data_IF_875295088569
#
_entry.id   IF_875295088569
#
_cell.length_a   1.000
_cell.length_b   1.000
_cell.length_c   1.000
_cell.angle_alpha   90.00
_cell.angle_beta   90.00
_cell.angle_gamma   90.00
#
_symmetry.space_group_name_H-M   'P 1'
#
loop_
_entity.id
_entity.type
_entity.pdbx_description
1 polymer ?
#
# COMPACT_ATOMS: atom_id res chain seq x y z
N UNK A 1 -65.21 -7.80 50.85
CA UNK A 1 -64.22 -6.92 50.67
C UNK A 1 -62.75 -7.51 50.29
N UNK A 2 -62.72 -7.73 48.91
CA UNK A 2 -61.26 -8.12 48.17
C UNK A 2 -60.42 -7.33 47.82
N UNK A 3 -59.25 -6.70 47.51
CA UNK A 3 -58.10 -5.93 47.39
C UNK A 3 -57.02 -6.57 46.27
N UNK A 4 -57.00 -7.28 45.48
CA UNK A 4 -56.20 -7.96 44.28
C UNK A 4 -55.37 -6.92 43.92
N UNK A 5 -54.32 -7.21 44.08
CA UNK A 5 -52.84 -6.42 43.64
C UNK A 5 -52.39 -6.88 42.30
N UNK A 6 -52.64 -6.08 41.28
CA UNK A 6 -52.14 -6.49 39.86
C UNK A 6 -51.03 -5.95 39.94
N UNK A 7 -49.74 -7.02 39.60
CA UNK A 7 -48.47 -6.44 39.34
C UNK A 7 -48.54 -6.41 37.74
N UNK A 8 -48.59 -5.02 37.26
CA UNK A 8 -48.23 -4.41 35.77
C UNK A 8 -46.22 -4.72 35.69
N UNK A 9 -46.76 -6.21 35.20
CA UNK A 9 -44.88 -6.16 34.52
C UNK A 9 -44.22 -5.36 33.05
N UNK A 10 -44.22 -4.38 33.32
CA UNK A 10 -43.49 -3.42 31.86
C UNK A 10 -42.61 -4.52 31.41
N UNK A 11 -42.56 -4.98 30.20
CA UNK A 11 -41.40 -5.45 29.36
C UNK A 11 -40.78 -4.62 28.52
N UNK A 12 -39.45 -3.72 29.20
CA UNK A 12 -39.06 -2.76 28.45
C UNK A 12 -37.95 -3.85 27.23
N UNK A 13 -38.58 -4.09 25.85
CA UNK A 13 -37.81 -3.67 25.12
C UNK A 13 -36.56 -3.87 24.87
N UNK A 14 -35.23 -3.79 25.47
CA UNK A 14 -34.15 -3.23 25.22
C UNK A 14 -33.90 -3.69 24.01
N UNK A 15 -33.90 -2.67 22.59
CA UNK A 15 -33.34 -2.74 21.29
C UNK A 15 -32.21 -3.07 21.96
N UNK A 16 -30.87 -3.68 21.30
CA UNK A 16 -30.03 -3.59 21.67
C UNK A 16 -29.14 -3.39 20.43
N UNK A 17 -29.04 -1.98 19.82
CA UNK A 17 -27.96 -1.68 18.72
C UNK A 17 -26.81 -2.07 19.23
N UNK A 18 -26.31 -3.34 18.33
CA UNK A 18 -25.42 -3.87 18.22
C UNK A 18 -24.67 -3.54 16.67
N UNK A 19 -23.78 -1.95 17.14
CA UNK A 19 -23.12 -1.60 15.80
C UNK A 19 -22.37 -2.82 15.50
N UNK A 20 -22.82 -3.28 14.33
CA UNK A 20 -21.71 -4.39 14.11
C UNK A 20 -20.15 -3.43 13.43
N UNK A 21 -19.28 -3.39 13.69
CA UNK A 21 -18.28 -2.67 13.60
C UNK A 21 -17.64 -2.79 12.35
N UNK A 22 -17.54 -1.73 12.06
CA UNK A 22 -17.92 -1.79 10.11
C UNK A 22 -16.37 -2.36 9.77
N UNK A 23 -15.78 -3.04 8.49
CA UNK A 23 -14.24 -3.53 7.84
C UNK A 23 -14.19 -2.27 7.50
N UNK A 24 -12.61 -1.91 7.63
CA UNK A 24 -12.04 -0.86 6.35
C UNK A 24 -11.34 -1.57 5.59
N UNK A 25 -11.78 -0.82 4.31
CA UNK A 25 -11.18 -1.17 3.09
C UNK A 25 -11.00 -0.29 2.25
N UNK A 26 -9.83 -0.40 1.35
CA UNK A 26 -9.28 -0.09 0.05
C UNK A 26 -8.79 -0.52 -0.72
N UNK A 27 -8.23 0.24 -2.10
CA UNK A 27 -7.23 0.23 -3.11
C UNK A 27 -6.28 1.05 -2.65
N UNK A 28 -5.19 0.53 -2.85
CA UNK A 28 -3.95 1.73 -2.29
C UNK A 28 -2.71 1.50 -3.25
N UNK A 29 -1.64 1.81 -3.80
CA UNK A 29 -1.00 1.99 -4.44
C UNK A 29 0.37 1.70 -3.42
N UNK A 30 1.40 0.61 -4.12
CA UNK A 30 2.65 0.36 -3.08
C UNK A 30 2.95 1.24 -2.25
N UNK A 31 3.14 0.64 -0.82
CA UNK A 31 3.56 0.99 0.26
C UNK A 31 5.11 1.59 -0.34
N UNK A 32 5.49 2.78 0.18
CA UNK A 32 7.10 3.44 0.03
C UNK A 32 7.48 3.50 -1.64
N UNK A 33 6.60 4.41 -2.23
CA UNK A 33 6.53 4.42 -3.64
C UNK A 33 7.39 5.84 -3.83
N UNK A 34 7.54 6.35 -5.17
CA UNK A 34 8.35 7.11 -5.73
C UNK A 34 8.21 6.54 -7.03
N UNK A 35 7.48 8.43 -7.61
CA UNK A 35 6.75 8.48 -9.06
C UNK A 35 8.36 8.21 -10.02
N UNK A 36 7.97 7.78 -11.09
CA UNK A 36 8.69 7.42 -12.36
C UNK A 36 9.94 8.68 -12.47
N UNK A 37 8.87 10.01 -12.82
CA UNK A 37 9.94 11.33 -12.58
C UNK A 37 10.50 12.03 -11.83
N UNK A 38 10.11 11.36 -10.39
CA UNK A 38 10.87 11.70 -9.29
C UNK A 38 12.13 10.85 -9.69
N UNK A 39 12.62 9.57 -9.82
CA UNK A 39 13.62 8.77 -9.81
C UNK A 39 14.97 9.49 -10.98
N UNK A 40 14.16 10.05 -12.16
CA UNK A 40 14.35 10.44 -12.91
C UNK A 40 15.24 12.11 -12.45
N UNK A 41 14.66 12.95 -11.85
CA UNK A 41 15.23 14.22 -11.12
C UNK A 41 15.86 14.05 -9.96
N UNK A 42 16.11 13.21 -9.19
CA UNK A 42 16.59 12.56 -8.22
C UNK A 42 17.82 12.89 -8.11
N UNK A 43 18.45 13.96 -6.96
CA UNK A 43 20.09 14.07 -7.15
C UNK A 43 20.58 13.84 -6.07
N UNK A 44 19.55 13.30 -5.14
CA UNK A 44 20.21 13.37 -3.88
C UNK A 44 18.85 12.10 -3.26
N UNK A 45 19.51 11.53 -2.43
CA UNK A 45 18.92 10.67 -0.87
C UNK A 45 17.33 10.93 -1.19
N UNK A 46 17.56 12.12 -0.31
CA UNK A 46 16.03 13.03 0.12
C UNK A 46 15.37 13.12 -1.07
N UNK A 47 15.61 13.76 -1.96
CA UNK A 47 15.40 14.04 -3.25
C UNK A 47 14.00 12.58 -3.92
N UNK A 48 14.55 11.09 -3.52
CA UNK A 48 14.36 10.28 -3.83
C UNK A 48 13.54 9.87 -2.84
N UNK A 49 13.97 9.81 -1.92
CA UNK A 49 12.90 9.04 -0.52
C UNK A 49 12.94 10.81 0.47
N UNK A 50 11.78 11.28 0.39
CA UNK A 50 11.74 12.96 1.52
C UNK A 50 11.98 11.79 2.82
N UNK A 51 11.33 10.83 3.29
CA UNK A 51 10.84 10.29 4.57
C UNK A 51 12.74 10.00 4.87
N UNK A 52 13.39 10.33 4.24
CA UNK A 52 15.23 9.48 4.66
C UNK A 52 15.76 10.38 5.52
N UNK A 53 16.04 9.94 6.89
CA UNK A 53 16.63 10.40 7.99
C UNK A 53 17.90 11.02 8.13
N UNK A 54 18.41 11.63 7.23
CA UNK A 54 19.62 12.41 6.83
C UNK A 54 20.62 12.89 7.92
N UNK A 55 19.28 13.45 9.06
CA UNK A 55 19.88 13.74 10.22
C UNK A 55 20.75 13.23 11.22
N UNK A 56 20.37 12.16 10.93
CA UNK A 56 21.11 11.02 11.79
C UNK A 56 22.43 10.43 11.22
N UNK A 57 22.70 10.42 10.00
CA UNK A 57 24.22 10.87 9.45
C UNK A 57 25.14 11.41 9.91
N UNK A 58 26.35 11.58 10.34
CA UNK A 58 27.59 12.51 10.60
C UNK A 58 28.23 12.31 9.59
N UNK A 59 28.44 10.89 8.69
CA UNK A 59 29.49 10.95 7.85
C UNK A 59 29.04 9.48 6.91
N UNK A 60 29.12 9.06 5.45
CA UNK A 60 28.52 8.12 4.54
C UNK A 60 30.07 7.21 4.92
N UNK A 61 29.92 5.54 4.88
CA UNK A 61 30.68 4.90 4.64
C UNK A 61 30.92 5.02 3.12
N UNK A 62 29.13 4.48 2.56
CA UNK A 62 28.70 3.68 1.49
C UNK A 62 27.75 3.99 1.14
N UNK A 63 27.16 4.01 -0.25
CA UNK A 63 25.79 4.20 -0.40
C UNK A 63 25.83 3.11 -1.92
N UNK A 64 24.59 1.89 -1.47
CA UNK A 64 24.91 1.21 -2.71
C UNK A 64 23.23 1.32 -3.39
N UNK A 65 22.85 1.68 -4.24
CA UNK A 65 21.68 1.75 -5.14
C UNK A 65 21.51 0.08 -6.06
N UNK A 66 20.43 -0.68 -5.49
CA UNK A 66 20.26 -1.52 -6.60
C UNK A 66 18.68 -1.01 -7.41
N UNK A 67 18.83 -1.62 -8.91
CA UNK A 67 17.54 -1.81 -9.75
C UNK A 67 16.68 -2.43 -10.23
N UNK A 68 15.93 -3.14 -9.78
CA UNK A 68 15.39 -4.57 -10.16
C UNK A 68 13.96 -4.02 -11.10
N UNK A 69 14.29 -4.69 -12.31
CA UNK A 69 13.23 -4.63 -13.20
C UNK A 69 13.85 -5.59 -14.23
N UNK A 70 11.66 -6.07 -14.78
CA UNK A 70 11.65 -7.30 -15.31
C UNK A 70 12.46 -8.48 -14.93
N UNK A 71 12.75 -8.49 -13.70
CA UNK A 71 13.57 -9.95 -12.81
C UNK A 71 15.19 -9.48 -12.83
N UNK A 72 15.38 -8.78 -13.59
CA UNK A 72 17.03 -8.50 -13.68
C UNK A 72 17.30 -7.25 -12.37
N UNK A 73 18.23 -7.26 -11.94
CA UNK A 73 19.02 -6.10 -10.46
C UNK A 73 19.96 -5.93 -11.01
N UNK A 74 20.22 -4.36 -11.48
CA UNK A 74 21.37 -3.55 -11.88
C UNK A 74 22.09 -2.54 -10.17
N UNK A 75 22.91 -2.85 -10.46
CA UNK A 75 23.73 -1.92 -9.40
C UNK A 75 24.82 -0.92 -9.83
N UNK A 76 24.45 0.27 -8.89
CA UNK A 76 25.61 1.48 -8.74
C UNK A 76 26.26 1.90 -6.98
N UNK A 77 27.06 2.25 -7.25
CA UNK A 77 27.53 2.57 -5.79
C UNK A 77 27.85 3.89 -6.20
N UNK A 78 27.92 4.40 -4.73
CA UNK A 78 28.30 6.23 -4.24
C UNK A 78 28.76 5.85 -2.78
N UNK A 79 29.17 7.41 -2.64
CA UNK A 79 30.37 7.25 -1.36
C UNK A 79 29.44 8.21 -0.62
N UNK A 80 28.18 8.90 -0.29
CA UNK A 80 27.78 10.09 0.08
C UNK A 80 26.20 10.46 -0.62
N UNK A 81 25.92 11.51 0.29
CA UNK A 81 24.18 11.86 -0.13
C UNK A 81 23.58 11.94 -1.37
N UNK A 82 24.62 12.50 -2.24
CA UNK A 82 24.61 12.48 -3.71
C UNK A 82 24.48 11.63 -4.52
N UNK A 83 23.70 11.66 -5.51
CA UNK A 83 23.87 10.27 -6.49
C UNK A 83 25.28 11.30 -7.19
N UNK A 84 26.11 9.46 -7.18
CA UNK A 84 27.01 9.98 -8.73
C UNK A 84 26.22 9.70 -10.26
N UNK A 85 27.04 9.54 -11.06
CA UNK A 85 26.43 9.83 -12.41
C UNK A 85 26.40 8.31 -12.85
N UNK A 86 26.97 7.34 -12.02
CA UNK A 86 26.15 5.46 -12.28
C UNK A 86 25.23 5.51 -11.46
N UNK A 87 25.22 5.96 -10.44
CA UNK A 87 23.59 5.98 -9.92
C UNK A 87 22.61 6.86 -10.29
N UNK A 88 22.98 7.73 -11.02
CA UNK A 88 21.51 9.23 -11.68
C UNK A 88 21.15 8.38 -13.10
N UNK A 89 22.28 7.41 -13.60
CA UNK A 89 22.28 6.85 -14.94
C UNK A 89 21.40 5.63 -14.47
N UNK A 90 21.65 4.85 -13.52
CA UNK A 90 20.75 3.54 -12.89
C UNK A 90 19.63 4.22 -12.69
N UNK A 91 19.17 5.17 -11.77
CA UNK A 91 17.57 5.46 -11.51
C UNK A 91 17.05 6.16 -12.66
N UNK A 92 17.40 6.99 -13.56
CA UNK A 92 16.99 7.16 -14.89
C UNK A 92 16.58 5.89 -15.77
N UNK A 93 17.09 4.32 -15.38
CA UNK A 93 16.49 3.51 -15.89
C UNK A 93 14.81 2.79 -15.69
N UNK A 94 15.16 3.46 -14.06
CA UNK A 94 13.52 2.70 -13.84
C UNK A 94 12.38 3.46 -14.17
N UNK A 95 11.65 2.21 -14.25
CA UNK A 95 10.17 2.53 -15.18
C UNK A 95 9.30 1.95 -13.79
N UNK A 96 8.37 2.49 -14.48
CA UNK A 96 6.78 1.86 -13.28
C UNK A 96 7.05 0.19 -12.96
N UNK A 97 6.86 -0.33 -12.24
CA UNK A 97 7.26 -1.48 -11.91
C UNK A 97 8.43 -2.10 -11.11
N UNK A 98 9.42 -1.05 -11.08
CA UNK A 98 10.88 -1.47 -10.91
C UNK A 98 10.78 -1.18 -9.20
N UNK A 99 11.29 -2.12 -8.88
CA UNK A 99 11.97 -1.95 -7.08
C UNK A 99 13.10 -1.32 -7.05
N UNK A 100 13.52 0.01 -6.27
CA UNK A 100 14.37 0.57 -5.60
C UNK A 100 15.43 -0.27 -4.55
N UNK A 101 16.17 -0.47 -4.45
CA UNK A 101 16.90 -1.05 -2.84
C UNK A 101 17.74 -0.24 -3.21
N UNK A 102 17.66 0.62 -1.35
CA UNK A 102 18.95 1.53 -1.14
C UNK A 102 19.52 0.84 0.07
N UNK A 103 20.80 0.93 0.16
CA UNK A 103 21.62 0.67 1.47
C UNK A 103 22.19 1.51 1.96
N UNK A 104 22.21 2.18 2.71
CA UNK A 104 23.08 3.09 3.66
C UNK A 104 24.30 2.66 4.74
N UNK A 105 25.41 2.76 4.40
CA UNK A 105 26.13 2.42 5.63
C UNK A 105 27.08 3.78 5.87
N UNK A 106 26.76 4.19 7.19
CA UNK A 106 27.07 5.69 7.71
C UNK A 106 27.78 5.49 9.13
N UNK A 107 27.98 6.41 9.30
CA UNK A 107 28.38 6.69 11.17
C UNK A 107 27.06 7.79 11.33
N UNK A 108 26.85 7.38 12.21
CA UNK A 108 25.54 7.75 13.32
C UNK A 108 26.24 9.11 14.00
N UNK A 109 24.79 10.19 13.78
CA UNK A 109 25.32 11.09 14.43
C UNK A 109 24.89 11.81 15.92
N UNK A 110 25.53 11.23 16.81
CA UNK A 110 25.49 11.17 18.22
C UNK A 110 26.61 11.11 18.71
N UNK A 111 26.54 11.24 20.04
CA UNK A 111 27.55 11.04 20.90
C UNK A 111 28.34 9.58 21.83
N UNK A 112 27.65 8.81 21.18
CA UNK A 112 27.99 7.28 21.45
C UNK A 112 29.32 6.68 20.28
N UNK A 113 30.10 5.81 20.86
CA UNK A 113 30.98 5.00 20.28
C UNK A 113 31.05 4.91 18.54
N UNK A 114 31.86 5.49 17.75
CA UNK A 114 31.95 5.32 16.37
C UNK A 114 31.47 4.01 16.05
N UNK A 115 30.23 3.58 15.66
CA UNK A 115 29.72 2.11 15.23
C UNK A 115 29.82 2.30 13.95
N UNK A 116 30.17 1.52 12.84
CA UNK A 116 29.08 1.65 11.45
C UNK A 116 27.66 1.30 11.38
N UNK A 117 26.79 1.60 11.03
CA UNK A 117 25.27 1.66 11.11
C UNK A 117 24.72 1.17 9.67
N UNK A 118 23.86 0.21 9.12
CA UNK A 118 23.35 0.09 7.88
C UNK A 118 21.91 0.84 8.10
N UNK A 119 21.17 1.54 7.12
CA UNK A 119 19.73 1.84 7.01
C UNK A 119 19.16 0.95 5.88
N UNK A 120 18.81 0.30 5.42
CA UNK A 120 18.23 -1.14 3.98
C UNK A 120 16.75 0.04 4.04
N UNK A 121 16.92 0.62 2.67
CA UNK A 121 15.06 0.91 1.89
C UNK A 121 14.84 0.38 0.49
N UNK A 122 13.46 -0.18 0.18
CA UNK A 122 13.30 -0.32 -0.75
C UNK A 122 12.02 0.72 -1.36
N UNK A 123 11.75 1.11 -2.05
CA UNK A 123 11.12 1.60 -3.35
C UNK A 123 10.46 1.03 -4.29
N UNK A 124 9.21 1.33 -4.33
CA UNK A 124 8.54 0.82 -5.78
C UNK A 124 8.05 1.76 -6.31
N UNK A 125 8.78 2.05 -7.52
CA UNK A 125 8.85 2.96 -8.92
C UNK A 125 7.22 2.55 -9.26
N UNK A 126 6.27 3.99 -9.18
CA UNK A 126 4.84 3.82 -9.50
C UNK A 126 4.64 4.92 -10.78
N UNK A 127 3.66 4.67 -11.56
CA UNK A 127 3.53 5.84 -12.78
C UNK A 127 3.39 7.22 -12.20
N UNK A 128 3.43 7.98 -12.97
CA UNK A 128 3.37 9.78 -12.75
C UNK A 128 1.83 10.15 -12.67
N UNK A 129 0.89 9.29 -12.97
CA UNK A 129 -0.50 9.64 -12.98
C UNK A 129 -1.02 7.79 -12.71
N UNK A 130 -1.37 8.06 -11.76
CA UNK A 130 -2.00 6.80 -11.61
C UNK A 130 -3.41 6.32 -11.97
N UNK A 131 -3.74 4.58 -12.37
CA UNK A 131 -4.88 3.89 -12.95
C UNK A 131 -6.13 4.58 -12.37
N UNK A 132 -6.97 4.69 -12.80
CA UNK A 132 -7.92 4.87 -12.44
C UNK A 132 -9.36 4.07 -12.36
N UNK A 133 -10.19 3.74 -12.00
CA UNK A 133 -11.49 2.75 -11.71
C UNK A 133 -12.71 3.89 -12.40
N UNK A 134 -13.00 3.08 -13.16
CA UNK A 134 -13.79 4.10 -14.21
C UNK A 134 -15.68 4.38 -13.84
N UNK A 135 -15.51 5.73 -13.79
CA UNK A 135 -16.27 6.46 -12.90
C UNK A 135 -16.05 6.93 -11.17
N UNK A 136 -14.63 6.89 -11.08
CA UNK A 136 -13.84 7.50 -10.39
C UNK A 136 -13.91 6.77 -8.90
N UNK A 137 -13.52 7.48 -7.88
CA UNK A 137 -13.18 6.54 -6.38
C UNK A 137 -14.25 6.74 -5.71
N UNK A 138 -15.46 7.27 -5.78
CA UNK A 138 -16.36 6.97 -5.27
C UNK A 138 -17.11 5.51 -5.53
N UNK A 139 -17.38 5.65 -7.03
CA UNK A 139 -17.67 4.44 -7.50
C UNK A 139 -17.11 3.21 -7.24
N UNK A 140 -15.62 3.41 -7.18
CA UNK A 140 -14.98 1.73 -6.38
C UNK A 140 -15.04 1.71 -5.75
N UNK A 141 -15.42 2.71 -4.69
CA UNK A 141 -15.62 2.54 -3.32
C UNK A 141 -17.26 1.66 -2.82
N UNK A 142 -18.00 2.43 -4.04
CA UNK A 142 -19.38 1.67 -3.79
C UNK A 142 -19.54 -0.31 -4.20
N UNK A 143 -18.72 -0.23 -5.15
CA UNK A 143 -18.42 -1.26 -5.89
C UNK A 143 -17.73 -2.37 -4.83
N UNK A 144 -16.81 -2.05 -4.47
CA UNK A 144 -15.63 -3.11 -3.34
C UNK A 144 -16.76 -3.14 -2.22
N UNK A 145 -17.62 -2.25 -1.71
CA UNK A 145 -18.78 -2.39 -0.34
C UNK A 145 -19.74 -3.23 -1.05
N UNK A 146 -20.08 -2.86 -1.88
CA UNK A 146 -21.08 -4.55 -2.38
C UNK A 146 -20.71 -5.50 -2.78
N UNK A 147 -19.88 -6.16 -3.43
CA UNK A 147 -18.73 -7.09 -3.90
C UNK A 147 -18.21 -7.62 -3.11
N UNK A 148 -17.58 -7.14 -2.07
CA UNK A 148 -16.43 -7.80 -0.56
C UNK A 148 -17.31 -6.78 0.62
N UNK A 149 -17.30 -6.01 0.95
CA UNK A 149 -17.46 -6.00 2.29
C UNK A 149 -18.67 -6.54 3.03
N UNK A 150 -19.97 -6.40 2.02
CA UNK A 150 -21.47 -6.42 2.76
C UNK A 150 -21.48 -8.01 2.50
N UNK A 151 -21.12 -9.00 1.97
CA UNK A 151 -20.77 -10.33 1.81
C UNK A 151 -19.95 -10.64 3.29
N UNK A 152 -18.75 -10.16 3.48
CA UNK A 152 -17.73 -9.78 4.32
C UNK A 152 -18.39 -10.06 6.13
N UNK A 153 -19.44 -8.71 6.45
CA UNK A 153 -19.71 -8.32 7.15
C UNK A 153 -19.80 -9.43 8.53
N UNK A 154 -20.31 -10.84 7.97
CA UNK A 154 -20.60 -11.51 9.11
C UNK A 154 -19.02 -12.48 9.97
N UNK A 155 -18.48 -11.88 8.96
CA UNK A 155 -16.89 -12.36 9.11
C UNK A 155 -15.70 -11.68 9.67
N UNK A 156 -16.53 -9.96 10.32
CA UNK A 156 -16.22 -9.39 11.38
C UNK A 156 -15.85 -9.69 12.40
N UNK A 157 -17.31 -9.94 13.09
CA UNK A 157 -17.36 -10.86 14.61
C UNK A 157 -16.54 -12.10 14.92
N UNK A 158 -16.57 -13.08 13.47
CA UNK A 158 -15.98 -14.19 13.55
C UNK A 158 -14.36 -14.07 13.78
N UNK A 159 -13.51 -13.04 13.63
CA UNK A 159 -12.22 -12.90 13.71
C UNK A 159 -11.37 -12.76 12.65
N UNK A 160 -12.14 -12.11 11.26
CA UNK A 160 -11.39 -11.90 10.64
C UNK A 160 -10.78 -10.36 11.00
N UNK A 161 -9.02 -10.40 11.07
CA UNK A 161 -8.15 -9.65 11.07
C UNK A 161 -7.48 -8.31 10.00
N UNK A 162 -7.47 -9.01 9.07
CA UNK A 162 -7.37 -8.85 7.52
C UNK A 162 -6.66 -9.20 6.84
N UNK A 163 -6.74 -8.99 5.48
CA UNK A 163 -6.75 -9.89 4.31
C UNK A 163 -6.62 -9.06 3.06
N UNK A 164 -5.60 -9.47 2.34
CA UNK A 164 -4.93 -8.60 1.14
C UNK A 164 -4.89 -8.90 -0.06
N UNK A 165 -5.57 -8.25 -1.07
CA UNK A 165 -5.15 -9.17 -2.61
C UNK A 165 -4.16 -8.19 -3.08
N UNK A 166 -2.91 -8.26 -3.76
CA UNK A 166 -1.97 -7.48 -4.71
C UNK A 166 -2.34 -8.22 -5.98
N UNK A 167 -2.64 -7.06 -6.92
CA UNK A 167 -2.76 -7.16 -8.46
C UNK A 167 -2.11 -6.24 -9.47
N UNK A 168 -1.86 -6.16 -10.47
CA UNK A 168 -1.04 -5.21 -11.59
C UNK A 168 -3.06 -4.26 -11.81
N UNK A 169 -3.17 -3.34 -12.79
CA UNK A 169 -3.71 -2.91 -13.64
C UNK A 169 -2.33 -2.82 -15.04
N UNK A 170 -2.74 -3.65 -15.86
CA UNK A 170 -2.10 -3.52 -16.91
C UNK A 170 -2.15 -2.08 -17.87
N UNK A 171 -0.97 -1.81 -18.77
CA UNK A 171 -1.32 -0.50 -19.71
C UNK A 171 -2.59 -0.76 -20.86
N UNK A 172 -2.80 -1.49 -20.77
CA UNK A 172 -4.39 -1.58 -21.16
C UNK A 172 -5.70 -1.76 -20.71
N UNK A 173 -5.32 -1.31 -19.29
CA UNK A 173 -6.42 -1.54 -17.91
C UNK A 173 -7.34 -2.65 -17.43
N UNK A 174 -6.71 -3.78 -17.63
CA UNK A 174 -7.33 -4.61 -16.78
C UNK A 174 -6.28 -5.58 -15.95
N UNK A 175 -7.13 -6.29 -15.14
CA UNK A 175 -6.85 -6.61 -13.91
C UNK A 175 -5.81 -8.20 -14.30
N UNK A 176 -4.30 -7.59 -14.03
CA UNK A 176 -3.31 -8.83 -14.04
C UNK A 176 -2.75 -9.73 -12.36
N UNK A 177 -1.94 -10.90 -12.44
CA UNK A 177 -2.01 -11.34 -11.19
C UNK A 177 -2.21 -11.25 -10.23
N UNK A 178 -3.61 -11.32 -9.55
CA UNK A 178 -4.32 -11.17 -8.41
C UNK A 178 -3.80 -12.37 -7.58
N UNK A 179 -3.58 -12.22 -6.91
CA UNK A 179 -2.84 -12.86 -5.64
C UNK A 179 -2.85 -12.45 -4.46
N UNK A 180 -3.31 -13.62 -3.42
CA UNK A 180 -3.30 -13.19 -1.57
C UNK A 180 -2.49 -12.94 -1.20
N UNK A 181 -1.87 -11.82 -1.03
CA UNK A 181 -0.19 -11.12 -0.21
C UNK A 181 -0.68 -11.26 1.58
N UNK A 182 -1.98 -11.59 1.99
CA UNK A 182 -2.11 -12.12 3.21
C UNK A 182 -3.57 -12.27 3.36
N UNK A 183 -3.67 -13.69 3.79
CA UNK A 183 -4.67 -14.88 3.87
C UNK A 183 -5.55 -14.34 5.13
N UNK A 184 -6.47 -14.13 5.19
CA UNK A 184 -7.66 -14.30 5.75
C UNK A 184 -7.21 -16.27 6.32
N UNK A 185 -7.78 -16.65 7.56
CA UNK A 185 -8.37 -17.77 8.03
C UNK A 185 -9.60 -18.49 7.97
N UNK A 186 -10.41 -17.70 7.02
CA UNK A 186 -11.23 -18.47 6.70
C UNK A 186 -11.47 -18.51 5.10
N UNK A 187 -11.18 -19.45 4.39
CA UNK A 187 -11.32 -20.09 2.41
C UNK A 187 -12.24 -18.54 2.21
N UNK A 188 -13.65 -18.59 2.51
CA UNK A 188 -14.68 -17.70 1.65
C UNK A 188 -14.72 -16.28 1.88
N UNK A 189 -13.84 -15.50 2.46
CA UNK A 189 -13.09 -14.10 2.36
C UNK A 189 -11.98 -14.18 1.43
N UNK A 190 -11.38 -15.05 1.41
CA UNK A 190 -10.07 -15.54 0.42
C UNK A 190 -10.91 -15.22 -0.81
N UNK A 191 -11.82 -16.34 -1.12
CA UNK A 191 -12.18 -16.57 -2.44
C UNK A 191 -13.20 -14.95 -2.86
N UNK A 192 -13.87 -14.43 -1.75
CA UNK A 192 -14.76 -13.44 -1.94
C UNK A 192 -13.60 -12.03 -2.56
N UNK A 193 -12.54 -11.77 -1.65
CA UNK A 193 -11.60 -10.60 -2.10
C UNK A 193 -11.13 -11.12 -3.75
N UNK A 194 -10.75 -12.35 -3.91
CA UNK A 194 -9.79 -12.15 -5.24
C UNK A 194 -11.03 -12.32 -6.02
N UNK A 195 -12.41 -13.01 -6.09
CA UNK A 195 -13.19 -12.82 -7.46
C UNK A 195 -13.65 -11.38 -7.30
N UNK A 196 -13.46 -10.43 -6.27
CA UNK A 196 -13.92 -9.01 -6.53
C UNK A 196 -12.58 -8.25 -7.45
N UNK A 197 -12.13 -8.93 -7.30
CA UNK A 197 -10.24 -7.97 -8.02
C UNK A 197 -10.09 -8.34 -9.22
N UNK A 198 -10.77 -9.69 -9.44
CA UNK A 198 -10.45 -10.25 -10.86
C UNK A 198 -12.06 -9.83 -11.52
N UNK A 199 -13.13 -9.65 -10.59
CA UNK A 199 -14.22 -9.22 -11.50
C UNK A 199 -14.01 -7.76 -11.96
N UNK A 200 -13.21 -6.84 -11.39
CA UNK A 200 -13.25 -5.42 -11.91
C UNK A 200 -13.50 -5.11 -13.42
N UNK A 201 -14.38 -3.87 -13.50
CA UNK A 201 -13.79 -3.84 -15.03
C UNK A 201 -12.84 -3.17 -15.38
N UNK A 202 -12.46 -2.97 -16.75
CA UNK A 202 -11.02 -2.29 -17.44
C UNK A 202 -11.15 -0.99 -16.73
N UNK A 203 -9.85 -0.92 -16.22
CA UNK A 203 -9.80 0.87 -15.47
C UNK A 203 -9.21 1.38 -16.88
N UNK A 204 -9.36 2.65 -16.29
CA UNK A 204 -8.41 3.74 -17.04
C UNK A 204 -7.35 3.66 -16.71
N UNK A 205 -5.86 2.80 -17.81
CA UNK A 205 -4.48 2.60 -17.25
C UNK A 205 -3.78 4.17 -16.56
N UNK A 206 -2.75 3.54 -16.20
CA UNK A 206 -1.62 4.65 -15.61
C UNK A 206 -1.20 5.38 -16.37
N UNK A 207 -0.48 6.53 -16.55
CA UNK A 207 0.81 6.96 -17.68
C UNK A 207 1.77 7.31 -16.56
N UNK A 208 2.61 7.33 -17.26
CA UNK A 208 3.51 8.45 -17.59
C UNK A 208 3.67 10.05 -18.00
N UNK A 209 4.38 10.76 -17.44
CA UNK A 209 4.73 12.23 -17.77
C UNK A 209 4.02 12.38 -19.14
N UNK A 210 5.15 11.50 -20.37
CA UNK A 210 4.77 11.23 -21.78
C UNK A 210 3.60 10.91 -22.17
N UNK A 211 2.49 10.71 -21.14
CA UNK A 211 1.51 10.16 -21.33
C UNK A 211 1.36 8.73 -21.79
N UNK A 212 2.52 8.02 -21.93
CA UNK A 212 2.88 6.67 -22.19
C UNK A 212 2.33 5.81 -21.30
N UNK A 213 1.39 4.97 -21.59
CA UNK A 213 0.43 3.78 -20.80
C UNK A 213 1.42 2.83 -19.75
N UNK A 214 1.20 2.83 -18.62
CA UNK A 214 1.99 1.99 -17.72
C UNK A 214 1.08 0.95 -16.93
N UNK A 215 1.89 -0.06 -16.40
CA UNK A 215 1.12 -0.79 -15.29
C UNK A 215 1.20 -0.49 -14.24
N UNK A 216 0.56 -0.72 -13.25
CA UNK A 216 0.66 0.13 -12.40
C UNK A 216 0.11 -1.17 -11.08
N UNK A 217 1.09 -1.14 -9.88
CA UNK A 217 0.47 -3.08 -8.77
C UNK A 217 -0.12 -1.96 -7.77
N UNK A 218 -1.06 -2.60 -6.91
CA UNK A 218 -2.10 -2.23 -6.46
C UNK A 218 -2.12 -3.30 -5.01
N UNK A 219 -2.19 -3.10 -3.63
CA UNK A 219 -3.15 -3.83 -2.75
C UNK A 219 -4.46 -3.19 -2.49
N UNK A 220 -5.55 -4.30 -2.54
CA UNK A 220 -6.76 -4.05 -1.97
C UNK A 220 -6.50 -4.40 -0.12
N UNK A 221 -7.04 -3.94 0.76
CA UNK A 221 -6.91 -4.01 1.85
C UNK A 221 -8.29 -4.32 2.89
N UNK A 222 -8.85 -5.39 3.41
CA UNK A 222 -9.71 -5.25 4.18
C UNK A 222 -9.38 -5.36 5.88
N UNK A 223 -9.45 -4.70 6.52
CA UNK A 223 -9.15 -4.83 7.80
C UNK A 223 -10.04 -4.65 8.83
N UNK A 224 -9.96 -4.69 10.29
CA UNK A 224 -10.80 -4.48 11.21
C UNK A 224 -9.64 -3.07 12.29
N UNK A 225 -8.62 -3.10 11.57
CA UNK A 225 -7.40 -2.26 12.49
C UNK A 225 -8.03 -0.72 11.41
N UNK A 226 -9.34 -0.34 12.22
CA UNK A 226 -9.34 1.09 11.70
C UNK A 226 -8.71 2.26 11.82
N UNK A 227 -7.83 2.32 13.20
CA UNK A 227 -6.51 3.01 13.48
C UNK A 227 -5.44 2.89 12.40
N UNK A 228 -5.20 2.30 12.22
CA UNK A 228 -4.13 1.89 11.37
C UNK A 228 -4.26 2.19 9.69
N UNK A 229 -5.75 1.63 9.55
CA UNK A 229 -6.23 1.78 8.02
C UNK A 229 -6.30 3.27 7.80
N UNK A 230 -6.58 4.05 8.82
CA UNK A 230 -6.89 5.83 8.41
C UNK A 230 -5.77 6.20 8.43
N UNK A 231 -4.65 5.59 9.03
CA UNK A 231 -3.20 6.25 8.55
C UNK A 231 -2.66 6.17 7.44
N UNK A 232 -3.27 5.09 6.63
CA UNK A 232 -2.75 4.13 5.37
C UNK A 232 -3.40 5.32 4.37
N UNK A 233 -4.42 5.46 4.27
CA UNK A 233 -5.40 6.55 3.46
C UNK A 233 -5.60 7.80 3.35
N UNK A 234 -4.31 8.54 4.05
CA UNK A 234 -4.24 10.09 4.44
C UNK A 234 -2.66 9.88 3.19
#
# INVERSE_FOLDING_TARGET
>A
MMQSKILTFACLFLVTQTLAQSLGFGILPMPQATRQSDTRQAKTISDLYPAYPASWVKSYVRVDLAVTRHGETFHARGSNLNFNNLQSQLLNTASSGSVIQLTVTYYPNNDLPKEVKQMDFTLYVIPDQDAMFPGGKEILEAYLKENAIDPLSKYADAGLHQAKVRFTISSTGEVLEASLSERSPFNAVNDILLQTITSMPRWIPACNNDGISASQDFEFIVTRDLCGFGSLMQ
#
